data_IF_565879023284
#
_entry.id   IF_565879023284
#
_cell.length_a   1.000
_cell.length_b   1.000
_cell.length_c   1.000
_cell.angle_alpha   90.00
_cell.angle_beta   90.00
_cell.angle_gamma   90.00
#
_symmetry.space_group_name_H-M   'P 1'
#
loop_
_entity.id
_entity.type
_entity.pdbx_description
1 polymer ?
#
# COMPACT_ATOMS: atom_id res chain seq x y z
N UNK A 1 23.60 49.32 -17.67
CA UNK A 1 23.09 48.31 -18.84
C UNK A 1 22.14 47.16 -18.73
N UNK A 2 21.88 46.54 -19.75
CA UNK A 2 20.75 45.91 -19.70
C UNK A 2 20.85 44.22 -18.67
N UNK A 3 22.02 44.38 -18.87
CA UNK A 3 22.56 43.08 -17.93
C UNK A 3 22.59 42.71 -16.45
N UNK A 4 22.96 44.19 -16.11
CA UNK A 4 23.21 44.26 -15.07
C UNK A 4 21.83 44.56 -14.03
N UNK A 5 20.76 45.18 -14.96
CA UNK A 5 19.11 45.62 -14.28
C UNK A 5 18.64 44.22 -14.61
N UNK A 6 18.87 42.87 -15.38
CA UNK A 6 18.28 41.53 -15.13
C UNK A 6 19.15 40.81 -13.72
N UNK A 7 20.01 41.05 -13.52
CA UNK A 7 20.77 40.24 -12.86
C UNK A 7 20.50 40.70 -11.40
N UNK A 8 20.22 42.15 -11.17
CA UNK A 8 19.65 42.91 -10.19
C UNK A 8 18.02 42.59 -9.77
N UNK A 9 17.14 42.29 -11.07
CA UNK A 9 16.11 41.65 -11.07
C UNK A 9 16.04 40.00 -10.64
N UNK A 10 16.75 39.46 -11.02
CA UNK A 10 16.51 37.97 -10.43
C UNK A 10 17.42 37.67 -9.12
N UNK A 11 17.77 39.11 -8.27
CA UNK A 11 18.89 38.71 -7.44
C UNK A 11 19.69 37.90 -7.42
N UNK A 12 20.68 38.46 -8.42
CA UNK A 12 22.00 37.14 -8.33
C UNK A 12 22.93 37.80 -7.81
N UNK A 13 22.96 39.47 -7.91
CA UNK A 13 23.61 40.32 -7.45
C UNK A 13 23.06 41.69 -6.77
N UNK A 14 23.80 41.98 -5.94
CA UNK A 14 23.37 42.83 -4.86
C UNK A 14 24.27 44.34 -5.41
N UNK A 15 23.42 45.36 -5.67
CA UNK A 15 24.29 46.58 -5.70
C UNK A 15 25.59 47.45 -5.58
N UNK A 16 25.73 46.92 -4.21
CA UNK A 16 27.43 46.57 -4.10
C UNK A 16 28.23 45.78 -4.49
N UNK A 17 28.02 45.15 -4.95
CA UNK A 17 29.04 43.90 -6.26
C UNK A 17 29.22 44.77 -7.00
N UNK A 18 28.60 45.11 -7.54
CA UNK A 18 28.47 46.20 -9.19
C UNK A 18 29.81 46.95 -8.77
N UNK A 19 29.93 47.87 -8.16
CA UNK A 19 31.50 48.65 -7.98
C UNK A 19 32.52 47.91 -7.42
N UNK A 20 32.98 46.90 -7.45
CA UNK A 20 34.43 46.22 -7.16
C UNK A 20 34.61 45.97 -8.51
N UNK A 21 35.78 46.17 -9.21
CA UNK A 21 36.49 45.46 -10.38
C UNK A 21 37.11 43.94 -10.04
N UNK A 22 37.73 43.46 -11.31
CA UNK A 22 37.80 42.09 -11.33
C UNK A 22 38.97 41.66 -10.72
N UNK A 23 38.72 40.37 -9.93
CA UNK A 23 40.02 39.45 -9.52
C UNK A 23 40.13 38.47 -10.87
N UNK A 24 41.29 38.09 -10.72
CA UNK A 24 41.92 37.03 -11.61
C UNK A 24 41.40 35.60 -11.12
N UNK A 25 40.17 35.07 -11.41
CA UNK A 25 39.85 33.51 -10.45
C UNK A 25 38.83 32.92 -12.27
N UNK A 26 39.08 31.67 -12.19
CA UNK A 26 38.83 30.78 -13.09
C UNK A 26 36.99 31.54 -12.75
N UNK A 27 36.73 32.09 -14.17
CA UNK A 27 35.35 32.36 -14.80
C UNK A 27 34.29 32.07 -15.08
N UNK A 28 33.56 31.96 -14.85
CA UNK A 28 31.90 31.53 -15.06
C UNK A 28 31.82 31.93 -16.89
N UNK A 29 31.34 33.09 -16.82
CA UNK A 29 31.49 33.80 -18.08
C UNK A 29 32.63 34.37 -18.84
N UNK A 30 34.14 34.11 -18.83
CA UNK A 30 34.66 34.39 -19.42
C UNK A 30 35.25 35.97 -19.76
N UNK A 31 34.53 36.95 -18.59
CA UNK A 31 34.91 38.13 -18.89
C UNK A 31 33.61 39.28 -18.61
N UNK A 32 34.12 40.40 -19.11
CA UNK A 32 32.71 41.42 -18.82
C UNK A 32 32.20 41.93 -18.13
N UNK A 33 31.07 42.28 -17.41
CA UNK A 33 30.36 42.97 -16.13
C UNK A 33 30.48 41.99 -14.85
N UNK A 34 30.19 40.65 -15.37
CA UNK A 34 30.18 39.39 -14.46
C UNK A 34 31.33 38.56 -13.78
N UNK A 35 32.39 39.83 -13.87
CA UNK A 35 33.89 38.99 -13.75
C UNK A 35 34.31 39.15 -11.99
N UNK A 36 33.58 39.32 -11.53
CA UNK A 36 34.00 39.33 -9.85
C UNK A 36 33.76 38.27 -9.04
N UNK A 37 34.56 37.43 -8.14
CA UNK A 37 34.36 36.74 -7.67
C UNK A 37 33.18 35.99 -6.96
N UNK A 38 32.94 36.60 -6.63
CA UNK A 38 31.07 36.96 -5.59
C UNK A 38 30.06 37.04 -6.64
N UNK A 39 30.23 37.34 -7.92
CA UNK A 39 29.43 37.14 -9.01
C UNK A 39 29.10 35.87 -9.51
N UNK A 40 30.51 35.55 -9.88
CA UNK A 40 30.71 34.28 -10.20
C UNK A 40 30.55 32.64 -9.52
N UNK A 41 30.46 32.98 -8.16
CA UNK A 41 29.77 32.30 -6.88
C UNK A 41 28.37 32.58 -7.68
N UNK A 42 27.86 33.22 -6.77
CA UNK A 42 26.16 33.62 -6.96
C UNK A 42 25.87 33.09 -7.97
N UNK A 43 26.34 33.47 -9.32
CA UNK A 43 25.73 32.54 -10.83
C UNK A 43 25.94 31.27 -10.57
N UNK A 44 27.02 30.65 -10.16
CA UNK A 44 27.19 29.24 -9.98
C UNK A 44 26.00 28.78 -8.97
N UNK A 45 25.83 29.43 -7.53
CA UNK A 45 25.02 28.89 -7.05
C UNK A 45 23.51 28.82 -7.46
N UNK A 46 23.15 30.05 -8.42
CA UNK A 46 21.77 30.08 -9.27
C UNK A 46 21.86 28.77 -10.12
N UNK A 47 22.67 28.66 -11.29
CA UNK A 47 23.01 27.46 -11.91
C UNK A 47 22.35 26.25 -11.02
N UNK A 48 23.45 26.16 -9.89
CA UNK A 48 22.96 24.73 -8.99
C UNK A 48 21.47 24.58 -8.66
N UNK A 49 21.31 26.15 -7.89
CA UNK A 49 19.86 25.80 -8.09
C UNK A 49 18.84 25.41 -9.03
N UNK A 50 18.63 26.28 -10.11
CA UNK A 50 17.92 25.91 -11.25
C UNK A 50 17.74 24.58 -11.82
N UNK A 51 19.04 23.74 -11.90
CA UNK A 51 18.91 22.06 -12.03
C UNK A 51 18.18 21.84 -10.87
N UNK A 52 18.70 21.73 -9.45
CA UNK A 52 18.30 21.13 -8.15
C UNK A 52 16.43 21.76 -8.36
N UNK A 53 16.31 22.80 -8.27
CA UNK A 53 14.95 22.93 -7.98
C UNK A 53 13.58 22.22 -9.21
N UNK A 54 14.12 21.85 -10.33
CA UNK A 54 13.29 21.03 -11.37
C UNK A 54 13.35 19.54 -11.14
N UNK A 55 14.50 18.91 -10.04
CA UNK A 55 14.21 18.01 -9.50
C UNK A 55 13.72 17.36 -8.70
N UNK A 56 13.59 18.07 -7.39
CA UNK A 56 13.23 18.47 -6.02
C UNK A 56 11.74 18.83 -6.28
N UNK A 57 11.38 19.49 -7.12
CA UNK A 57 9.72 19.98 -7.48
C UNK A 57 9.39 18.72 -8.23
N UNK A 58 9.90 18.56 -9.16
CA UNK A 58 9.14 17.35 -9.79
C UNK A 58 8.82 16.00 -8.89
N UNK A 59 10.24 15.48 -8.39
CA UNK A 59 10.06 14.34 -7.49
C UNK A 59 9.10 14.33 -6.31
N UNK A 60 9.19 15.98 -5.37
CA UNK A 60 8.23 16.26 -4.51
C UNK A 60 6.77 15.65 -5.17
N UNK A 61 6.36 16.41 -6.09
CA UNK A 61 5.25 15.36 -6.72
C UNK A 61 4.56 13.89 -7.04
N UNK A 62 5.54 13.94 -7.37
CA UNK A 62 5.69 12.00 -7.62
C UNK A 62 5.59 11.44 -6.59
N UNK A 63 6.42 11.90 -5.32
CA UNK A 63 6.26 11.15 -4.77
C UNK A 63 4.65 11.41 -3.78
N UNK A 64 4.13 12.29 -3.67
CA UNK A 64 2.99 12.73 -3.14
C UNK A 64 1.73 12.32 -3.77
N UNK A 65 2.22 11.70 -5.45
CA UNK A 65 1.27 10.67 -6.02
C UNK A 65 1.04 9.76 -5.57
N UNK A 66 2.33 9.07 -5.30
CA UNK A 66 2.27 7.64 -5.13
C UNK A 66 2.20 7.02 -3.43
N UNK A 67 2.22 8.22 -2.50
CA UNK A 67 1.85 7.93 -0.97
C UNK A 67 0.40 8.13 -1.21
N UNK A 68 -0.06 9.40 -1.78
CA UNK A 68 -1.35 9.22 -1.54
C UNK A 68 -2.10 7.81 -2.48
N UNK A 69 -1.73 7.29 -3.35
CA UNK A 69 -2.36 6.31 -3.92
C UNK A 69 -2.24 4.81 -3.62
N UNK A 70 -0.95 4.80 -2.78
CA UNK A 70 -0.89 3.61 -1.55
C UNK A 70 -1.78 3.77 -0.51
N UNK A 71 -1.89 5.10 0.06
CA UNK A 71 -3.11 5.44 1.27
C UNK A 71 -4.34 4.94 0.83
N UNK A 72 -5.02 5.77 -0.19
CA UNK A 72 -6.23 5.13 -0.60
C UNK A 72 -6.43 3.95 -0.83
N UNK A 73 -5.30 2.79 -1.82
CA UNK A 73 -5.39 1.90 -1.87
C UNK A 73 -5.64 1.26 -0.67
N UNK A 74 -4.99 1.28 0.28
CA UNK A 74 -4.92 0.63 1.55
C UNK A 74 -6.48 0.94 2.45
N UNK A 75 -6.91 1.84 2.51
CA UNK A 75 -8.13 2.17 2.86
C UNK A 75 -9.15 1.85 2.31
N UNK A 76 -8.96 1.22 0.91
CA UNK A 76 -10.36 0.82 0.42
C UNK A 76 -9.92 -0.83 0.48
N UNK A 77 -8.83 -1.54 0.61
CA UNK A 77 -9.18 -2.52 0.96
C UNK A 77 -9.11 -2.73 2.29
N UNK A 78 -8.69 -1.75 3.81
CA UNK A 78 -9.18 -2.40 5.09
C UNK A 78 -10.55 -1.89 5.18
N UNK A 79 -10.99 -1.20 4.61
CA UNK A 79 -12.59 -0.77 4.55
C UNK A 79 -13.30 -2.17 3.86
N UNK A 80 -12.82 -2.37 3.30
CA UNK A 80 -13.43 -4.54 2.45
C UNK A 80 -13.20 -5.16 3.78
N UNK A 81 -12.32 -5.43 4.43
CA UNK A 81 -12.22 -5.83 5.63
C UNK A 81 -13.10 -5.52 6.79
N UNK A 82 -12.95 -4.55 7.11
CA UNK A 82 -14.05 -3.95 8.24
C UNK A 82 -15.67 -4.34 7.99
N UNK A 83 -15.82 -4.07 6.88
CA UNK A 83 -16.96 -4.45 6.28
C UNK A 83 -17.84 -5.78 6.39
N UNK A 84 -16.76 -6.55 6.07
CA UNK A 84 -16.55 -7.78 5.74
C UNK A 84 -16.48 -8.63 7.36
N UNK A 85 -15.88 -8.47 8.37
CA UNK A 85 -15.97 -8.80 9.54
C UNK A 85 -17.22 -7.99 10.13
N UNK A 86 -17.63 -7.07 9.78
CA UNK A 86 -19.15 -6.56 10.74
C UNK A 86 -20.29 -7.37 10.11
N UNK A 87 -20.33 -8.08 8.67
CA UNK A 87 -21.31 -8.84 7.89
C UNK A 87 -21.28 -10.06 8.60
N UNK A 88 -19.79 -10.73 8.39
CA UNK A 88 -19.23 -11.80 9.82
C UNK A 88 -20.56 -11.73 11.34
N UNK A 89 -19.45 -11.16 11.82
CA UNK A 89 -20.68 -11.16 13.56
C UNK A 89 -22.42 -11.09 13.06
N UNK A 90 -22.62 -10.07 12.08
CA UNK A 90 -24.07 -10.30 11.91
C UNK A 90 -25.12 -11.51 11.36
N UNK A 91 -24.21 -12.11 10.48
CA UNK A 91 -24.35 -13.29 10.03
C UNK A 91 -24.33 -14.85 10.91
N UNK A 92 -23.33 -14.45 12.10
CA UNK A 92 -23.76 -15.25 13.23
C UNK A 92 -24.26 -14.76 14.11
N UNK A 93 -24.89 -14.06 14.30
CA UNK A 93 -25.44 -13.29 15.16
C UNK A 93 -26.93 -13.87 14.66
N UNK A 94 -27.40 -13.62 13.99
CA UNK A 94 -28.85 -13.92 12.67
C UNK A 94 -28.54 -15.48 13.36
N UNK A 95 -27.55 -16.20 12.23
CA UNK A 95 -27.84 -17.74 12.19
C UNK A 95 -27.82 -18.56 13.03
N UNK A 96 -26.78 -18.17 14.13
CA UNK A 96 -26.20 -18.89 15.11
C UNK A 96 -25.93 -18.21 16.29
N UNK A 97 -27.19 -17.84 17.04
CA UNK A 97 -27.49 -16.99 18.13
C UNK A 97 -26.90 -17.35 19.80
N UNK A 98 -26.58 -18.72 19.83
CA UNK A 98 -26.23 -19.38 20.61
C UNK A 98 -24.76 -19.79 20.73
N UNK A 99 -23.78 -19.67 19.13
CA UNK A 99 -22.49 -19.58 18.96
C UNK A 99 -22.57 -18.66 18.72
N UNK A 100 -22.62 -17.78 18.65
CA UNK A 100 -22.29 -16.11 17.96
C UNK A 100 -21.30 -15.68 19.46
N UNK A 101 -21.83 -15.80 20.58
CA UNK A 101 -20.80 -15.05 21.74
C UNK A 101 -19.84 -16.02 21.76
N UNK A 102 -19.50 -16.83 21.48
CA UNK A 102 -18.23 -18.09 21.41
C UNK A 102 -17.30 -17.67 20.62
N UNK A 103 -17.93 -17.40 19.52
CA UNK A 103 -16.93 -17.43 17.66
C UNK A 103 -16.89 -15.74 17.44
N UNK A 104 -17.09 -15.03 18.38
CA UNK A 104 -17.02 -13.06 18.31
C UNK A 104 -15.69 -13.06 18.70
N UNK A 105 -14.59 -13.47 19.49
CA UNK A 105 -13.32 -13.59 19.47
C UNK A 105 -12.77 -13.91 18.25
N UNK A 106 -12.99 -15.34 18.00
CA UNK A 106 -12.39 -16.19 16.61
C UNK A 106 -12.56 -15.45 15.72
N UNK A 107 -13.80 -14.64 15.44
CA UNK A 107 -13.59 -13.87 13.84
C UNK A 107 -13.06 -13.14 14.06
N UNK A 108 -13.15 -11.95 15.54
CA UNK A 108 -12.49 -10.72 15.47
C UNK A 108 -10.62 -11.20 15.25
N UNK A 109 -9.78 -12.24 15.67
CA UNK A 109 -8.81 -12.06 15.36
C UNK A 109 -8.85 -12.95 14.08
N UNK A 110 -9.32 -13.59 13.35
CA UNK A 110 -8.77 -13.86 12.13
C UNK A 110 -8.99 -12.52 11.47
N UNK A 111 -9.80 -11.53 11.83
CA UNK A 111 -9.99 -10.40 10.77
C UNK A 111 -8.63 -9.30 11.33
N UNK A 112 -8.48 -9.39 12.54
CA UNK A 112 -7.48 -8.72 12.78
C UNK A 112 -5.96 -9.26 12.24
N UNK A 113 -6.20 -10.74 11.55
CA UNK A 113 -4.61 -11.29 11.31
C UNK A 113 -4.67 -10.72 9.84
N UNK A 114 -6.02 -10.74 9.17
CA UNK A 114 -6.01 -10.63 7.82
C UNK A 114 -5.66 -9.26 7.80
N UNK A 115 -5.50 -8.62 8.49
CA UNK A 115 -5.55 -6.63 8.78
C UNK A 115 -3.60 -6.72 8.58
N UNK A 116 -3.04 -7.76 9.21
CA UNK A 116 -1.50 -7.67 10.10
C UNK A 116 -1.09 -7.83 8.35
N UNK A 117 -1.78 -9.19 7.81
CA UNK A 117 -1.18 -9.61 6.60
C UNK A 117 -0.94 -8.61 5.18
N UNK A 118 -1.72 -7.44 5.45
CA UNK A 118 -1.43 -6.71 4.67
C UNK A 118 -0.25 -5.49 4.60
N UNK A 119 0.41 -5.54 5.93
CA UNK A 119 1.52 -4.81 6.32
C UNK A 119 2.82 -6.01 6.51
N UNK A 120 2.64 -6.95 7.23
CA UNK A 120 3.76 -7.84 7.40
C UNK A 120 4.00 -8.81 6.51
N UNK A 121 5.31 -8.72 5.84
CA UNK A 121 6.52 -9.57 5.35
C UNK A 121 6.25 -10.74 5.25
N UNK A 122 5.64 -11.87 6.73
CA UNK A 122 5.79 -13.15 7.14
C UNK A 122 4.57 -13.80 6.26
N UNK A 123 4.20 -14.39 5.25
CA UNK A 123 3.65 -15.03 4.37
C UNK A 123 3.13 -16.25 5.53
N UNK A 124 3.86 -17.10 6.41
CA UNK A 124 3.81 -17.79 7.29
C UNK A 124 3.08 -17.82 8.68
N UNK A 125 2.95 -15.87 8.43
CA UNK A 125 2.10 -16.13 9.97
C UNK A 125 0.69 -15.86 9.44
N UNK A 126 0.88 -15.55 8.40
CA UNK A 126 -0.97 -15.72 7.85
C UNK A 126 -1.87 -16.77 7.52
N UNK A 127 -0.94 -17.74 6.71
CA UNK A 127 -1.02 -19.31 6.91
C UNK A 127 -1.53 -19.67 8.01
N UNK A 128 -0.39 -19.47 9.50
CA UNK A 128 -1.08 -20.22 10.41
C UNK A 128 -2.17 -19.22 11.25
N UNK A 129 -2.40 -17.78 11.12
CA UNK A 129 -3.42 -17.76 11.54
C UNK A 129 -4.88 -17.83 10.82
N UNK A 130 -4.70 -18.22 9.69
CA UNK A 130 -6.13 -19.34 8.98
C UNK A 130 -6.37 -20.37 9.72
N UNK A 131 -5.04 -21.14 9.82
CA UNK A 131 -5.02 -22.49 10.17
C UNK A 131 -5.65 -22.84 12.06
N UNK A 132 -5.32 -21.74 12.92
CA UNK A 132 -5.68 -21.46 14.25
C UNK A 132 -6.90 -21.01 14.31
N UNK A 133 -7.46 -19.95 13.21
CA UNK A 133 -9.18 -19.77 13.00
C UNK A 133 -9.81 -21.01 13.18
N UNK A 134 -9.52 -21.94 12.17
CA UNK A 134 -10.36 -23.35 11.99
C UNK A 134 -10.22 -24.27 13.58
N UNK A 135 -9.16 -24.24 13.65
CA UNK A 135 -8.86 -24.63 15.29
C UNK A 135 -9.76 -24.21 16.37
N UNK A 136 -9.69 -23.16 16.41
CA UNK A 136 -10.56 -22.23 17.76
C UNK A 136 -11.80 -22.48 17.48
N UNK A 137 -12.51 -22.07 16.07
CA UNK A 137 -14.09 -22.14 15.77
C UNK A 137 -14.18 -23.36 16.04
N UNK A 138 -13.04 -24.78 16.10
CA UNK A 138 -14.02 -25.93 16.01
C UNK A 138 -14.90 -26.50 17.42
N UNK A 139 -13.77 -26.34 18.45
CA UNK A 139 -14.49 -26.26 20.28
C UNK A 139 -16.03 -25.75 20.14
N UNK A 140 -16.40 -24.40 20.06
CA UNK A 140 -17.57 -23.58 20.19
C UNK A 140 -18.47 -24.35 19.24
N UNK A 141 -18.36 -24.85 17.83
CA UNK A 141 -19.42 -25.47 17.11
C UNK A 141 -19.45 -26.57 17.43
N UNK A 142 -18.54 -27.43 17.37
CA UNK A 142 -18.84 -29.07 18.07
C UNK A 142 -19.36 -29.24 19.71
N UNK A 143 -19.71 -27.95 20.53
CA UNK A 143 -20.59 -27.74 21.54
C UNK A 143 -21.69 -27.69 21.01
N UNK A 144 -22.16 -26.91 19.88
CA UNK A 144 -23.30 -26.69 19.72
C UNK A 144 -23.62 -27.73 19.11
N UNK A 145 -23.11 -28.48 18.37
CA UNK A 145 -23.61 -29.67 17.53
C UNK A 145 -24.06 -31.22 18.86
N UNK A 146 -23.35 -31.10 20.05
CA UNK A 146 -23.20 -32.20 20.94
C UNK A 146 -24.91 -31.58 21.53
N UNK A 147 -25.35 -30.37 22.15
CA UNK A 147 -26.42 -29.75 22.73
C UNK A 147 -26.32 -28.57 23.46
N UNK A 148 -26.71 -27.79 23.13
CA UNK A 148 -27.15 -26.06 24.02
C UNK A 148 -27.03 -26.16 25.73
N UNK A 149 -27.16 -26.83 25.99
CA UNK A 149 -27.69 -27.65 27.62
C UNK A 149 -26.28 -27.63 28.47
N UNK A 150 -25.16 -28.29 28.09
CA UNK A 150 -24.23 -29.37 28.42
C UNK A 150 -23.13 -27.65 29.30
N UNK A 151 -22.59 -28.22 30.48
CA UNK A 151 -21.62 -26.90 30.55
C UNK A 151 -20.47 -26.37 29.85
N UNK A 152 -19.92 -25.65 29.96
CA UNK A 152 -18.21 -25.14 28.43
C UNK A 152 -17.80 -26.87 29.09
N UNK A 153 -16.64 -27.44 28.25
CA UNK A 153 -16.08 -27.84 27.77
C UNK A 153 -14.78 -27.72 28.96
N UNK A 154 -14.26 -28.81 29.45
CA UNK A 154 -12.77 -28.38 30.15
C UNK A 154 -11.82 -28.05 29.18
N UNK A 155 -10.45 -27.64 29.92
CA UNK A 155 -9.74 -27.11 28.99
C UNK A 155 -8.95 -27.96 28.34
N UNK A 156 -8.65 -28.82 28.78
CA UNK A 156 -7.65 -30.50 27.79
C UNK A 156 -8.72 -31.00 27.23
N UNK A 157 -10.36 -31.23 27.55
CA UNK A 157 -10.85 -31.43 25.92
C UNK A 157 -11.00 -30.58 24.58
N UNK A 158 -11.20 -28.91 25.18
CA UNK A 158 -10.77 -28.23 24.46
C UNK A 158 -9.36 -28.03 23.32
N UNK A 159 -8.42 -28.47 23.91
CA UNK A 159 -7.54 -28.52 23.65
C UNK A 159 -7.46 -29.71 22.20
N UNK A 160 -7.77 -30.77 23.15
CA UNK A 160 -7.85 -32.13 22.12
C UNK A 160 -8.57 -31.96 20.70
N UNK A 161 -9.87 -31.46 20.93
CA UNK A 161 -10.71 -30.75 20.03
C UNK A 161 -10.25 -29.80 18.67
N UNK A 162 -8.99 -29.16 19.16
CA UNK A 162 -8.38 -28.16 18.46
C UNK A 162 -7.26 -29.17 17.37
N UNK A 163 -6.65 -29.93 18.02
CA UNK A 163 -5.97 -30.92 17.65
C UNK A 163 -6.23 -31.90 16.97
N UNK A 164 -8.00 -32.38 16.88
CA UNK A 164 -8.11 -33.33 16.25
C UNK A 164 -9.41 -32.89 15.24
N UNK A 165 -8.93 -31.81 15.00
CA UNK A 165 -9.62 -30.75 13.78
C UNK A 165 -9.46 -31.07 12.61
N UNK A 166 -7.93 -31.42 12.50
CA UNK A 166 -7.39 -31.91 11.23
C UNK A 166 -7.75 -32.99 10.30
N UNK A 167 -8.14 -33.75 11.16
CA UNK A 167 -7.83 -34.80 10.97
C UNK A 167 -9.28 -35.55 10.41
N UNK A 168 -9.94 -34.79 11.78
CA UNK A 168 -12.14 -35.14 11.40
C UNK A 168 -12.44 -34.56 10.50
N UNK A 169 -11.97 -32.83 9.76
CA UNK A 169 -12.39 -32.63 9.01
C UNK A 169 -13.52 -32.04 8.84
N UNK A 170 -14.23 -31.14 9.94
CA UNK A 170 -15.46 -30.52 10.55
C UNK A 170 -16.14 -30.03 9.47
N UNK A 171 -15.27 -29.04 8.36
CA UNK A 171 -15.90 -28.04 7.42
C UNK A 171 -15.59 -28.75 6.07
N UNK A 172 -15.34 -29.62 5.83
CA UNK A 172 -15.21 -30.69 4.51
C UNK A 172 -14.30 -29.76 3.61
N UNK A 173 -14.42 -29.11 2.37
CA UNK A 173 -13.61 -28.51 1.33
C UNK A 173 -13.16 -27.09 1.64
N UNK A 174 -14.18 -26.61 2.15
CA UNK A 174 -14.68 -25.29 2.55
C UNK A 174 -13.23 -24.00 2.82
N UNK A 175 -12.60 -24.79 3.75
CA UNK A 175 -10.93 -24.02 4.19
C UNK A 175 -10.25 -23.92 3.27
N UNK A 176 -9.82 -24.66 2.10
CA UNK A 176 -9.33 -25.11 1.06
C UNK A 176 -9.65 -24.13 0.30
N UNK A 177 -11.27 -24.09 -0.23
CA UNK A 177 -12.07 -23.25 -1.43
C UNK A 177 -11.93 -21.95 -0.30
N UNK A 178 -11.64 -21.13 0.41
CA UNK A 178 -11.18 -19.85 1.06
C UNK A 178 -10.08 -19.63 1.28
N UNK A 179 -9.56 -20.11 1.94
CA UNK A 179 -7.68 -20.04 1.75
C UNK A 179 -6.78 -19.71 1.15
N UNK A 180 -6.79 -20.43 0.21
CA UNK A 180 -5.80 -20.20 -0.20
C UNK A 180 -6.26 -18.91 -1.95
N UNK A 181 -7.32 -18.47 -2.07
CA UNK A 181 -7.56 -17.61 -2.68
C UNK A 181 -7.44 -16.25 -2.36
N UNK A 182 -8.09 -16.55 -0.87
CA UNK A 182 -7.76 -15.06 0.61
C UNK A 182 -6.60 -14.75 0.21
N UNK A 183 -5.48 -15.63 0.80
CA UNK A 183 -3.95 -14.96 0.70
C UNK A 183 -3.51 -15.11 -0.44
N UNK A 184 -3.65 -15.40 -1.50
CA UNK A 184 -2.97 -14.85 -2.86
C UNK A 184 -3.74 -13.44 -2.88
N UNK A 185 -4.92 -13.15 -2.70
CA UNK A 185 -5.64 -11.67 -2.85
C UNK A 185 -4.77 -11.06 -1.77
N UNK A 186 -4.48 -11.30 -0.70
CA UNK A 186 -4.00 -10.68 0.49
C UNK A 186 -2.01 -10.30 0.32
N UNK A 187 -1.88 -11.01 -0.16
CA UNK A 187 0.01 -11.08 -0.59
C UNK A 187 0.27 -9.96 -1.62
N UNK A 188 -0.89 -10.24 -2.53
CA UNK A 188 -1.07 -9.51 -3.79
C UNK A 188 -1.11 -8.06 -3.66
N UNK A 189 -2.33 -7.50 -2.39
CA UNK A 189 -2.23 -6.41 -2.33
C UNK A 189 -1.14 -5.88 -1.43
N UNK A 190 -0.77 -6.37 -0.24
CA UNK A 190 0.39 -6.29 0.24
C UNK A 190 1.52 -5.44 -0.75
N UNK A 191 1.89 -6.69 -2.07
CA UNK A 191 3.00 -6.42 -2.93
C UNK A 191 3.00 -5.21 -3.54
N UNK A 192 1.62 -4.77 -4.12
CA UNK A 192 1.33 -3.67 -4.10
C UNK A 192 1.64 -2.53 -3.43
N UNK A 193 1.18 -2.67 -1.94
CA UNK A 193 1.53 -1.56 -0.98
C UNK A 193 2.98 -1.38 -0.76
N UNK A 194 3.53 -2.12 -0.66
CA UNK A 194 5.40 -2.57 -0.71
C UNK A 194 5.92 -1.40 -1.86
N UNK A 195 5.48 -1.93 -3.39
CA UNK A 195 5.86 -1.60 -4.32
C UNK A 195 6.08 -0.24 -4.17
N UNK A 196 4.68 0.26 -3.73
CA UNK A 196 4.46 2.18 -3.67
C UNK A 196 5.11 2.90 -3.00
N UNK A 197 5.59 2.22 -1.72
CA UNK A 197 6.73 2.43 -0.64
C UNK A 197 7.98 2.58 -1.20
N UNK A 198 8.23 1.55 -1.71
CA UNK A 198 9.80 1.49 -2.16
C UNK A 198 9.71 2.80 -3.67
N UNK A 199 8.93 2.56 -4.31
CA UNK A 199 9.15 3.68 -5.41
C UNK A 199 8.41 4.97 -4.70
N UNK A 200 8.42 5.31 -3.85
CA UNK A 200 7.93 7.01 -2.84
C UNK A 200 9.48 6.94 -2.64
N UNK A 201 9.77 6.10 -1.33
CA UNK A 201 11.04 6.36 -1.16
C UNK A 201 12.56 6.66 -2.25
N UNK A 202 12.12 5.68 -3.35
CA UNK A 202 13.55 6.47 -4.38
C UNK A 202 13.28 7.90 -4.85
N UNK A 203 11.92 7.70 -5.35
CA UNK A 203 11.60 9.58 -5.62
C UNK A 203 11.98 10.69 -4.43
N UNK A 204 12.07 10.10 -3.52
CA UNK A 204 12.03 11.05 -2.19
C UNK A 204 13.70 10.86 -1.71
N UNK A 205 14.48 10.12 -2.31
CA UNK A 205 16.00 10.14 -2.41
C UNK A 205 15.98 10.90 -3.59
N UNK A 206 15.78 10.80 -4.36
CA UNK A 206 16.16 11.49 -5.98
C UNK A 206 15.96 13.14 -5.49
N UNK A 207 14.64 13.36 -4.88
CA UNK A 207 14.42 15.22 -4.33
C UNK A 207 15.51 15.51 -4.00
N UNK A 208 16.87 14.79 -3.24
CA UNK A 208 17.72 15.92 -2.26
C UNK A 208 19.62 15.34 -3.44
N UNK A 209 18.97 14.67 -4.64
CA UNK A 209 20.16 14.53 -5.56
C UNK A 209 21.21 16.55 -5.37
N UNK A 210 22.41 16.04 -5.29
CA UNK A 210 23.36 16.70 -4.75
C UNK A 210 23.83 17.29 -6.83
N UNK A 211 23.46 18.31 -7.18
CA UNK A 211 23.77 19.41 -8.20
C UNK A 211 25.41 19.26 -8.53
N UNK A 212 26.46 18.71 -9.10
CA UNK A 212 27.83 18.74 -9.26
C UNK A 212 28.13 20.37 -9.41
N UNK A 213 28.97 20.44 -8.94
CA UNK A 213 29.12 21.92 -9.02
C UNK A 213 30.07 22.15 -10.55
N UNK A 214 30.33 21.69 -11.65
CA UNK A 214 31.03 21.89 -12.77
C UNK A 214 29.70 21.88 -13.67
N UNK A 215 28.09 21.28 -12.96
CA UNK A 215 27.10 21.47 -13.72
C UNK A 215 26.45 22.64 -13.25
N UNK A 216 26.41 23.68 -11.95
CA UNK A 216 26.47 24.99 -11.41
C UNK A 216 27.18 25.22 -12.65
N UNK A 217 28.17 25.75 -12.63
CA UNK A 217 28.84 26.34 -13.79
C UNK A 217 28.61 26.26 -15.02
N UNK A 218 28.24 24.60 -15.84
CA UNK A 218 27.79 25.00 -16.88
C UNK A 218 26.57 25.46 -17.20
N UNK A 219 25.58 25.05 -16.08
CA UNK A 219 24.05 25.99 -16.01
C UNK A 219 24.34 27.15 -16.16
N UNK A 220 25.02 27.90 -15.08
CA UNK A 220 25.36 29.27 -15.14
C UNK A 220 25.74 29.89 -16.66
N UNK A 221 26.44 29.26 -17.18
CA UNK A 221 26.87 29.43 -18.78
C UNK A 221 25.78 29.47 -19.70
N UNK A 222 25.23 28.38 -19.39
CA UNK A 222 23.68 28.63 -20.87
C UNK A 222 22.64 29.23 -19.81
N UNK A 223 22.77 30.03 -18.90
CA UNK A 223 21.39 31.01 -18.64
C UNK A 223 21.92 31.87 -18.53
N UNK A 224 23.12 32.67 -17.88
CA UNK A 224 23.27 33.92 -17.36
C UNK A 224 24.74 34.60 -18.03
N UNK A 225 25.30 34.32 -18.48
CA UNK A 225 26.37 34.64 -19.39
C UNK A 225 26.02 35.36 -20.28
N UNK A 226 24.65 35.40 -21.31
CA UNK A 226 24.08 36.11 -22.68
C UNK A 226 24.22 37.21 -21.94
N UNK A 227 23.47 37.30 -20.89
CA UNK A 227 22.95 38.46 -20.08
C UNK A 227 24.73 39.63 -19.48
N UNK A 228 25.54 38.65 -19.35
CA UNK A 228 26.98 39.54 -19.12
C UNK A 228 27.22 40.35 -20.57
N UNK A 229 27.45 39.52 -21.42
CA UNK A 229 27.55 40.07 -22.84
C UNK A 229 26.32 41.08 -23.34
N UNK A 230 25.62 40.96 -22.47
CA UNK A 230 24.22 42.27 -23.26
C UNK A 230 23.35 41.48 -23.85
N UNK A 231 23.21 40.43 -23.97
CA UNK A 231 22.19 39.53 -25.06
C UNK A 231 20.99 39.04 -23.79
N UNK A 232 19.51 38.96 -23.91
CA UNK A 232 18.64 38.52 -23.16
C UNK A 232 18.33 37.24 -23.82
N UNK A 233 18.76 37.08 -24.80
CA UNK A 233 17.94 35.79 -25.16
C UNK A 233 17.89 34.67 -24.78
N UNK A 234 16.98 33.93 -24.55
CA UNK A 234 17.00 32.38 -23.67
C UNK A 234 18.05 31.24 -24.33
N UNK A 235 18.33 30.93 -23.57
CA UNK A 235 19.47 29.51 -24.18
C UNK A 235 18.84 28.51 -25.07
N UNK A 236 20.06 28.49 -26.51
CA UNK A 236 19.67 27.49 -27.49
C UNK A 236 19.18 26.21 -26.74
N UNK A 237 17.88 25.62 -26.95
CA UNK A 237 17.14 24.90 -26.48
C UNK A 237 18.15 23.50 -26.80
N UNK A 238 19.10 23.73 -27.74
CA UNK A 238 20.29 22.17 -27.81
C UNK A 238 21.29 22.16 -26.68
N UNK A 239 21.74 23.51 -26.57
CA UNK A 239 22.77 24.13 -25.65
C UNK A 239 22.33 23.30 -24.37
N UNK A 240 20.44 23.50 -23.97
CA UNK A 240 19.93 23.75 -22.79
C UNK A 240 19.89 21.63 -22.60
N UNK A 241 19.78 21.43 -23.58
CA UNK A 241 19.33 19.85 -23.20
C UNK A 241 20.87 18.98 -22.96
N UNK A 242 21.67 19.02 -23.96
CA UNK A 242 23.18 18.89 -23.44
C UNK A 242 23.79 18.94 -21.77
N UNK A 243 23.89 20.60 -21.65
CA UNK A 243 23.95 20.43 -20.12
C UNK A 243 22.87 19.80 -19.35
N UNK A 244 21.81 19.65 -19.36
CA UNK A 244 21.01 18.89 -18.37
C UNK A 244 20.97 17.95 -18.17
N UNK A 245 21.29 17.18 -19.65
CA UNK A 245 20.88 15.54 -19.98
C UNK A 245 22.97 15.17 -19.18
N UNK A 246 23.77 16.02 -19.37
CA UNK A 246 25.23 15.49 -18.97
C UNK A 246 24.74 15.67 -17.14
N UNK A 247 24.66 16.84 -16.41
CA UNK A 247 24.48 16.79 -15.30
C UNK A 247 23.39 15.89 -14.57
N UNK A 248 21.97 15.29 -15.37
CA UNK A 248 21.18 14.80 -14.68
C UNK A 248 21.77 13.49 -14.79
N UNK A 249 22.54 13.08 -15.63
CA UNK A 249 22.71 11.63 -15.94
C UNK A 249 22.63 10.56 -14.79
N UNK A 250 22.95 10.57 -13.75
CA UNK A 250 22.86 9.37 -12.92
C UNK A 250 21.35 9.59 -12.50
N UNK A 251 20.54 10.39 -12.21
CA UNK A 251 19.19 9.78 -12.18
C UNK A 251 18.78 9.49 -13.36
N UNK A 252 19.08 9.91 -14.90
CA UNK A 252 19.23 9.01 -15.89
C UNK A 252 18.87 7.34 -15.50
N UNK A 253 20.06 7.06 -15.08
CA UNK A 253 20.13 5.78 -14.61
C UNK A 253 19.31 4.82 -13.95
N UNK A 254 18.34 5.23 -13.18
CA UNK A 254 17.20 5.06 -12.87
C UNK A 254 16.41 4.37 -13.64
N UNK A 255 16.14 4.78 -14.74
CA UNK A 255 14.73 4.83 -15.43
C UNK A 255 14.74 3.59 -15.86
N UNK A 256 15.22 2.36 -16.38
CA UNK A 256 15.80 1.03 -16.00
C UNK A 256 14.86 0.14 -14.46
N UNK A 257 15.13 0.51 -13.93
CA UNK A 257 15.11 -0.46 -12.59
C UNK A 257 13.26 0.39 -12.34
N UNK A 258 13.54 1.47 -13.11
CA UNK A 258 12.02 1.59 -12.38
C UNK A 258 10.86 1.10 -13.49
N UNK A 259 11.49 0.78 -14.75
CA UNK A 259 10.44 0.09 -16.01
C UNK A 259 10.35 -0.91 -15.15
N UNK A 260 11.17 -1.98 -14.84
CA UNK A 260 11.11 -3.21 -14.38
C UNK A 260 10.18 -3.03 -13.19
N UNK A 261 10.69 -2.20 -12.23
CA UNK A 261 9.28 -1.91 -11.05
C UNK A 261 7.81 -1.65 -11.40
N UNK A 262 7.57 -0.53 -13.04
CA UNK A 262 6.37 -0.57 -13.17
C UNK A 262 6.03 -1.95 -14.01
N UNK A 263 6.40 -2.75 -14.62
CA UNK A 263 5.97 -4.39 -14.90
C UNK A 263 5.97 -5.24 -14.12
N UNK A 264 6.36 -5.02 -13.12
CA UNK A 264 6.16 -5.78 -11.57
C UNK A 264 4.87 -5.18 -11.06
N UNK A 265 4.75 -4.37 -10.49
CA UNK A 265 3.51 -3.52 -10.37
C UNK A 265 2.17 -3.49 -11.27
N UNK A 266 2.37 -4.10 -12.63
CA UNK A 266 1.17 -4.30 -13.83
C UNK A 266 1.15 -5.79 -13.31
N UNK A 267 1.98 -6.43 -13.29
CA UNK A 267 1.44 -7.85 -13.00
C UNK A 267 0.79 -8.24 -11.98
N UNK A 268 1.44 -7.61 -10.71
CA UNK A 268 0.33 -7.48 -9.28
C UNK A 268 -1.04 -7.14 -9.29
N UNK A 269 -1.09 -6.09 -10.04
CA UNK A 269 -2.10 -5.73 -10.59
C UNK A 269 -3.36 -6.67 -11.56
N UNK A 270 -2.65 -7.30 -12.39
CA UNK A 270 -3.76 -8.48 -13.16
C UNK A 270 -3.69 -9.64 -11.88
N UNK A 271 -3.07 -9.88 -11.15
CA UNK A 271 -2.79 -10.90 -10.01
C UNK A 271 -4.18 -10.26 -9.04
N UNK A 272 -4.47 -9.20 -8.57
CA UNK A 272 -5.31 -8.66 -8.13
C UNK A 272 -6.84 -8.57 -8.99
N UNK A 273 -6.53 -8.47 -10.08
CA UNK A 273 -7.97 -8.55 -11.04
C UNK A 273 -8.11 -10.19 -11.00
N UNK A 274 -7.80 -10.76 -11.00
CA UNK A 274 -7.71 -12.64 -11.34
C UNK A 274 -8.62 -12.92 -10.18
N UNK A 275 -8.06 -12.61 -8.68
CA UNK A 275 -8.65 -13.54 -7.05
C UNK A 275 -9.62 -12.56 -7.04
N UNK A 276 -9.79 -11.27 -7.69
CA UNK A 276 -11.13 -10.36 -6.89
C UNK A 276 -11.28 -10.85 -5.68
N UNK A 277 -10.22 -10.01 -5.02
CA UNK A 277 -10.31 -9.66 -3.16
C UNK A 277 -11.12 -9.06 -2.83
N UNK A 278 -11.69 -8.10 -3.21
CA UNK A 278 -12.69 -7.38 -2.60
C UNK A 278 -14.16 -8.06 -2.61
N UNK A 279 -14.64 -9.51 -3.71
CA UNK A 279 -15.71 -10.31 -3.80
C UNK A 279 -15.33 -11.17 -3.03
N UNK A 280 -14.59 -11.85 -2.67
CA UNK A 280 -13.90 -13.01 -1.75
C UNK A 280 -14.19 -12.37 -0.40
N UNK A 281 -13.60 -11.35 0.50
CA UNK A 281 -14.04 -10.56 1.39
C UNK A 281 -15.67 -10.38 1.53
N UNK A 282 -16.25 -9.95 0.46
CA UNK A 282 -17.71 -9.56 0.69
C UNK A 282 -18.46 -11.25 1.13
N UNK A 283 -17.78 -11.95 0.22
CA UNK A 283 -18.50 -13.82 -0.02
C UNK A 283 -17.76 -14.20 1.46
N UNK A 284 -16.73 -14.12 1.92
CA UNK A 284 -15.94 -15.12 3.45
C UNK A 284 -16.91 -14.58 4.39
N UNK A 285 -18.34 -14.04 4.99
CA UNK A 285 -18.78 -14.09 5.52
C UNK A 285 -20.35 -15.13 5.53
N UNK A 286 -20.32 -15.65 4.34
CA UNK A 286 -21.40 -16.60 3.79
C UNK A 286 -20.57 -17.89 3.43
N UNK A 287 -19.20 -18.08 3.48
CA UNK A 287 -18.61 -18.97 3.27
C UNK A 287 -18.12 -19.79 4.95
N UNK A 288 -18.16 -18.86 6.16
CA UNK A 288 -17.48 -19.03 7.32
C UNK A 288 -18.84 -19.95 7.83
N UNK A 289 -19.85 -18.86 7.36
CA UNK A 289 -21.37 -19.98 7.77
C UNK A 289 -21.96 -20.83 7.25
N UNK A 290 -21.27 -21.53 5.80
CA UNK A 290 -21.28 -23.07 5.11
C UNK A 290 -20.39 -23.75 5.93
N UNK A 291 -19.36 -23.11 6.23
CA UNK A 291 -18.54 -24.21 7.20
C UNK A 291 -19.33 -24.56 7.71
N UNK A 292 -19.70 -24.24 8.92
CA UNK A 292 -20.72 -23.94 10.26
C UNK A 292 -21.62 -24.85 9.66
N UNK A 293 -22.22 -24.95 8.69
CA UNK A 293 -23.59 -25.35 8.04
C UNK A 293 -22.85 -27.18 8.12
N UNK A 294 -21.87 -27.11 7.50
CA UNK A 294 -21.47 -28.62 6.91
C UNK A 294 -21.21 -29.26 8.61
N UNK A 295 -20.62 -28.94 9.47
CA UNK A 295 -20.47 -29.66 10.84
C UNK A 295 -21.10 -29.79 11.56
N UNK A 296 -22.63 -28.68 11.09
CA UNK A 296 -23.86 -29.25 12.45
C UNK A 296 -24.91 -30.76 11.32
N UNK A 297 -24.58 -30.48 9.92
CA UNK A 297 -24.83 -31.56 9.02
C UNK A 297 -24.51 -33.10 9.60
N UNK A 298 -23.28 -32.92 9.79
CA UNK A 298 -22.63 -34.12 9.98
C UNK A 298 -22.23 -34.76 11.18
N UNK A 299 -22.88 -34.21 12.64
CA UNK A 299 -23.21 -34.02 13.54
C UNK A 299 -22.62 -34.92 14.26
N UNK A 300 -23.77 -36.35 14.14
CA UNK A 300 -23.64 -37.79 14.66
C UNK A 300 -22.14 -38.25 13.73
N UNK A 301 -21.14 -38.67 12.85
CA UNK A 301 -20.31 -38.54 11.97
C UNK A 301 -19.09 -38.41 12.76
N UNK A 302 -19.44 -36.76 13.52
CA UNK A 302 -18.67 -36.12 14.15
C UNK A 302 -18.46 -36.62 15.47
N UNK A 303 -19.52 -36.74 16.26
CA UNK A 303 -19.36 -37.22 17.78
C UNK A 303 -18.88 -38.52 17.52
N UNK A 304 -18.86 -39.38 16.53
CA UNK A 304 -18.50 -40.42 16.31
C UNK A 304 -16.87 -40.47 15.92
N UNK A 305 -16.22 -39.89 15.44
CA UNK A 305 -14.78 -39.33 15.07
C UNK A 305 -14.34 -38.76 16.30
N UNK A 306 -14.60 -37.96 16.62
CA UNK A 306 -14.00 -36.87 17.99
C UNK A 306 -13.71 -37.73 19.59
N UNK A 307 -15.15 -38.82 19.72
CA UNK A 307 -15.26 -39.68 21.31
C UNK A 307 -13.84 -40.63 20.67
N UNK A 308 -13.57 -41.39 19.21
CA UNK A 308 -12.50 -42.20 19.24
C UNK A 308 -10.99 -41.46 19.14
N UNK A 309 -10.89 -40.39 19.41
CA UNK A 309 -9.70 -39.30 19.34
C UNK A 309 -9.62 -38.66 20.72
N UNK A 310 -10.46 -38.25 20.94
CA UNK A 310 -10.16 -37.14 22.28
C UNK A 310 -11.53 -37.88 23.08
N UNK A 311 -11.87 -38.85 23.55
CA UNK A 311 -12.50 -40.14 24.17
C UNK A 311 -14.13 -39.04 24.41
N UNK A 312 -15.04 -39.34 25.82
CA UNK A 312 -16.23 -39.11 26.03
C UNK A 312 -15.89 -37.19 27.11
N UNK A 313 -16.42 -36.43 26.33
CA UNK A 313 -16.67 -34.74 26.64
C UNK A 313 -16.36 -34.67 27.91
N UNK A 314 -15.68 -33.99 28.15
CA UNK A 314 -15.05 -33.66 30.09
C UNK A 314 -15.47 -32.02 29.91
N UNK A 315 -16.07 -31.71 31.23
CA UNK A 315 -16.44 -30.12 31.69
C UNK A 315 -16.04 -30.04 32.74
N UNK A 316 -15.82 -28.72 33.08
CA UNK A 316 -15.08 -27.67 34.32
C UNK A 316 -16.64 -27.79 35.38
N UNK A 317 -16.19 -28.16 36.78
CA UNK A 317 -17.28 -27.74 37.49
C UNK A 317 -17.50 -27.12 38.27
N UNK A 318 -16.64 -25.96 37.67
CA UNK A 318 -16.51 -24.80 38.14
C UNK A 318 -16.97 -23.29 37.90
N UNK A 319 -18.11 -23.60 36.97
CA UNK A 319 -18.97 -22.05 36.59
C UNK A 319 -20.67 -22.34 36.72
N UNK A 320 -20.78 -22.36 38.02
CA UNK A 320 -22.09 -21.61 37.66
C UNK A 320 -22.56 -20.42 37.23
N UNK A 321 -22.16 -20.24 36.01
CA UNK A 321 -22.79 -18.61 35.34
C UNK A 321 -24.00 -18.76 34.39
N UNK A 322 -24.96 -18.83 35.20
CA UNK A 322 -26.19 -18.62 34.35
C UNK A 322 -26.06 -17.70 32.97
N UNK A 323 -25.92 -18.40 32.23
CA UNK A 323 -26.67 -17.42 30.53
C UNK A 323 -28.12 -17.79 30.90
N UNK A 324 -28.78 -17.09 30.92
CA UNK A 324 -30.08 -16.11 31.40
C UNK A 324 -30.26 -15.72 29.57
N UNK A 325 -30.44 -16.85 28.82
CA UNK A 325 -30.59 -16.34 27.16
C UNK A 325 -31.97 -16.32 26.76
N UNK A 326 -32.18 -14.99 25.94
CA UNK A 326 -33.78 -14.62 25.79
C UNK A 326 -34.33 -15.40 24.59
N UNK A 327 -35.27 -15.81 24.78
CA UNK A 327 -36.01 -16.77 23.50
C UNK A 327 -35.90 -15.71 22.30
N UNK A 328 -35.57 -15.21 21.49
CA UNK A 328 -35.94 -14.48 20.64
C UNK A 328 -36.19 -15.57 19.06
N UNK A 329 -37.97 -15.12 18.83
CA UNK A 329 -38.61 -15.56 17.22
C UNK A 329 -37.52 -15.27 16.34
N UNK A 330 -38.02 -16.00 15.26
CA UNK A 330 -37.41 -16.16 14.13
C UNK A 330 -37.70 -15.11 13.25
N UNK A 331 -37.75 -13.97 13.03
CA UNK A 331 -37.77 -12.81 11.95
C UNK A 331 -36.55 -12.03 11.21
N UNK A 332 -36.57 -12.34 10.61
CA UNK A 332 -35.24 -11.77 9.77
C UNK A 332 -34.45 -12.06 8.44
N UNK A 333 -35.44 -12.98 7.36
CA UNK A 333 -35.19 -13.38 6.39
C UNK A 333 -34.84 -12.06 5.13
N UNK A 334 -35.31 -11.16 5.34
CA UNK A 334 -35.38 -10.05 4.61
C UNK A 334 -34.32 -8.85 4.39
N UNK A 335 -33.03 -9.19 4.91
CA UNK A 335 -32.03 -7.73 5.00
C UNK A 335 -31.29 -8.79 4.02
N UNK A 336 -31.16 -9.83 3.27
CA UNK A 336 -30.27 -9.92 2.15
C UNK A 336 -30.30 -9.38 1.04
N UNK A 337 -31.43 -8.90 0.38
CA UNK A 337 -31.40 -8.38 -0.77
C UNK A 337 -31.40 -6.90 -0.97
N UNK A 338 -30.60 -6.13 0.44
CA UNK A 338 -29.79 -4.87 0.12
C UNK A 338 -28.61 -5.11 0.17
N UNK A 339 -27.84 -6.10 0.76
CA UNK A 339 -26.29 -6.25 0.18
C UNK A 339 -25.89 -6.31 -1.38
N UNK A 340 -26.87 -6.80 -2.19
CA UNK A 340 -26.18 -6.83 -3.57
C UNK A 340 -25.58 -5.71 -3.76
N UNK A 341 -26.52 -4.60 -3.80
CA UNK A 341 -25.72 -2.91 -4.34
C UNK A 341 -25.00 -2.77 -3.88
N UNK A 342 -24.50 -2.73 -3.03
CA UNK A 342 -22.77 -2.74 -2.01
C UNK A 342 -21.68 -3.40 -2.53
N UNK A 343 -22.00 -4.55 -3.02
CA UNK A 343 -21.12 -5.62 -3.95
C UNK A 343 -20.15 -5.37 -5.21
N UNK A 344 -21.26 -4.68 -6.16
CA UNK A 344 -20.55 -3.72 -7.37
C UNK A 344 -19.17 -2.89 -6.84
N UNK A 345 -20.06 -2.05 -6.08
CA UNK A 345 -19.15 -1.00 -5.69
C UNK A 345 -17.70 -1.27 -4.99
N UNK A 346 -17.89 -1.96 -4.11
CA UNK A 346 -17.09 -2.33 -3.07
C UNK A 346 -15.36 -3.11 -4.23
N UNK A 347 -16.04 -3.88 -4.95
CA UNK A 347 -15.55 -4.71 -5.93
C UNK A 347 -14.51 -3.58 -6.68
N UNK A 348 -15.45 -2.77 -7.11
CA UNK A 348 -14.76 -1.91 -8.10
C UNK A 348 -13.84 -0.63 -7.85
N UNK A 349 -14.30 -0.23 -6.35
CA UNK A 349 -13.19 0.31 -5.71
C UNK A 349 -11.56 -0.12 -5.25
N UNK A 350 -11.61 -1.46 -5.10
CA UNK A 350 -10.82 -1.88 -5.04
C UNK A 350 -9.42 -1.89 -6.20
N UNK A 351 -10.42 -2.60 -7.31
CA UNK A 351 -9.62 -2.76 -8.44
C UNK A 351 -9.46 -1.27 -9.41
N UNK A 352 -10.25 -0.52 -9.26
CA UNK A 352 -9.68 1.19 -9.55
C UNK A 352 -9.11 1.87 -8.81
N UNK A 353 -8.91 1.62 -7.58
CA UNK A 353 -7.49 2.14 -6.42
C UNK A 353 -6.44 1.21 -7.17
N UNK A 354 -6.62 0.24 -6.80
CA UNK A 354 -4.79 -0.53 -7.68
C UNK A 354 -4.55 -0.13 -8.96
N UNK A 355 -5.49 0.24 -10.17
CA UNK A 355 -5.08 0.88 -11.07
C UNK A 355 -4.96 2.42 -11.67
N UNK A 356 -5.17 3.09 -10.47
CA UNK A 356 -4.78 4.51 -10.36
C UNK A 356 -3.42 4.48 -9.71
N UNK A 357 -2.92 3.84 -9.11
CA UNK A 357 -1.62 3.33 -8.56
C UNK A 357 -0.87 3.09 -9.56
N UNK A 358 -0.99 1.77 -10.42
CA UNK A 358 -0.59 1.83 -11.59
C UNK A 358 -0.37 2.98 -12.40
N UNK A 359 -0.95 3.57 -12.63
CA UNK A 359 -0.51 4.52 -13.58
C UNK A 359 -0.09 5.70 -13.25
N UNK A 360 0.73 5.87 -11.15
CA UNK A 360 1.51 6.86 -10.93
C UNK A 360 2.88 6.20 -11.14
N UNK A 361 2.82 4.76 -10.85
CA UNK A 361 4.26 4.30 -11.34
C UNK A 361 4.48 4.54 -13.01
N UNK A 362 3.48 4.06 -13.75
CA UNK A 362 3.81 3.85 -15.04
C UNK A 362 4.53 5.68 -15.61
N UNK A 363 3.61 6.58 -15.37
CA UNK A 363 3.67 8.20 -15.27
C UNK A 363 5.20 8.31 -14.44
N UNK A 364 5.66 7.83 -13.88
CA UNK A 364 7.46 7.55 -13.56
C UNK A 364 8.35 7.53 -14.08
N UNK A 365 8.02 6.77 -15.20
CA UNK A 365 9.00 6.08 -16.36
C UNK A 365 9.43 7.33 -17.71
N UNK A 366 8.51 7.79 -17.68
CA UNK A 366 8.73 9.15 -18.37
C UNK A 366 9.46 10.31 -17.95
N UNK A 367 9.16 10.13 -16.17
CA UNK A 367 9.78 11.22 -15.43
C UNK A 367 11.31 11.64 -15.29
N UNK A 368 12.22 9.86 -15.17
CA UNK A 368 13.67 10.31 -15.13
C UNK A 368 14.36 10.27 -16.24
N UNK A 369 13.81 10.05 -17.41
CA UNK A 369 14.32 10.50 -18.82
C UNK A 369 13.98 11.94 -19.52
N UNK A 370 13.39 12.12 -19.03
CA UNK A 370 12.18 13.44 -19.09
C UNK A 370 12.28 14.86 -18.36
N UNK A 371 13.41 14.54 -17.08
CA UNK A 371 13.73 15.43 -16.29
C UNK A 371 14.29 17.08 -17.35
N UNK A 372 15.54 16.39 -18.20
CA UNK A 372 16.54 17.83 -19.01
C UNK A 372 15.17 18.41 -20.19
N UNK A 373 13.92 18.15 -20.32
CA UNK A 373 13.13 18.54 -21.01
C UNK A 373 12.44 19.39 -20.39
N UNK A 374 11.88 18.85 -18.59
CA UNK A 374 10.95 20.00 -18.11
C UNK A 374 12.11 20.98 -17.86
N UNK A 375 12.80 20.75 -17.35
CA UNK A 375 14.23 21.95 -16.85
C UNK A 375 14.11 23.04 -17.99
N UNK A 376 14.34 22.57 -19.43
CA UNK A 376 14.90 24.15 -20.62
C UNK A 376 13.44 23.98 -21.05
N UNK A 377 12.35 23.65 -20.81
CA UNK A 377 10.92 24.20 -21.08
C UNK A 377 10.49 25.06 -20.29
N UNK A 378 11.10 25.16 -18.87
CA UNK A 378 10.95 26.27 -18.11
C UNK A 378 11.84 27.43 -18.31
N UNK A 379 12.66 27.18 -18.87
CA UNK A 379 13.93 28.64 -18.96
C UNK A 379 13.58 29.48 -20.08
#
# INVERSE_FOLDING_TARGET
APAVKYLLKNQLVDQDHLARLPGQGAQVCGGGACCSPEINESLRKAGTTSLGEVVRSTALSLHSALTSHRDTFYGVVESALANSEHRALNVFQATYPRLAPAARQVLHDLYSALRVGLTDTDDRALENAMGTFWDDLFPPVYHSVLHARLAPFSRRYTECLRDAQRVVQPWGIVPTLVGEPLLRGLHSARLLLHSLDVGAQVVKTASNFAVPSECGDAAARMQYCGACHGTLAPPCPGMCLNVARGCLAPLAEVDGAWADLAGAVSRVQQSLQAVRLAQLLHQLPDKLSEAVMVALERGPQLQKKVRRDCSNPTHDDTSHSMYHLPVFTVEGVAAAAAASAGEERGSGRVLESAGAAVRAVDAGREWWAGLPDTHCNNL
#
